data_IF_487373289794
#
_entry.id   IF_487373289794
#
_cell.length_a   1.000
_cell.length_b   1.000
_cell.length_c   1.000
_cell.angle_alpha   90.00
_cell.angle_beta   90.00
_cell.angle_gamma   90.00
#
_symmetry.space_group_name_H-M   'P 1'
#
loop_
_entity.id
_entity.type
_entity.pdbx_description
1 polymer ?
#
# COMPACT_ATOMS: atom_id res chain seq x y z
N UNK A 1 -21.02 -2.17 -11.28
CA UNK A 1 -21.87 -2.27 -10.03
C UNK A 1 -20.56 -0.96 -9.12
N UNK A 2 -20.73 -0.36 -8.11
CA UNK A 2 -19.79 0.44 -7.62
C UNK A 2 -19.11 -0.26 -6.71
N UNK A 3 -17.69 0.03 -6.85
CA UNK A 3 -16.66 -0.71 -5.89
C UNK A 3 -16.58 -0.13 -4.53
N UNK A 4 -16.58 -0.91 -3.66
CA UNK A 4 -16.79 -0.49 -2.11
C UNK A 4 -15.38 0.19 -1.55
N UNK A 5 -15.77 1.45 -0.86
CA UNK A 5 -14.80 2.12 -0.79
C UNK A 5 -13.81 1.57 0.56
N UNK A 6 -12.78 1.14 0.42
CA UNK A 6 -11.94 0.39 1.62
C UNK A 6 -11.54 1.21 3.23
N UNK A 7 -12.52 1.25 3.65
CA UNK A 7 -12.99 2.55 4.64
C UNK A 7 -12.59 1.47 6.34
N UNK A 8 -11.36 2.01 6.85
CA UNK A 8 -11.19 0.84 8.11
C UNK A 8 -9.57 -0.40 7.56
N UNK A 9 -10.14 -0.89 6.61
CA UNK A 9 -9.11 -1.47 6.05
C UNK A 9 -7.40 -1.18 5.66
N UNK A 10 -6.96 -1.98 6.42
CA UNK A 10 -5.45 -1.53 6.04
C UNK A 10 -4.06 -2.48 5.56
N UNK A 11 -4.97 -3.37 5.26
CA UNK A 11 -4.31 -5.08 4.84
C UNK A 11 -4.24 -4.59 3.12
N UNK A 12 -2.72 -4.51 1.91
CA UNK A 12 -3.12 -4.42 0.74
C UNK A 12 -3.91 -5.64 0.05
N UNK A 13 -3.49 -6.64 0.61
CA UNK A 13 -3.62 -8.06 -0.11
C UNK A 13 -5.43 -7.93 0.33
N UNK A 14 -6.01 -7.53 0.76
CA UNK A 14 -7.27 -7.50 1.17
C UNK A 14 -8.41 -6.77 0.42
N UNK A 15 -7.53 -5.26 0.65
CA UNK A 15 -7.75 -4.50 -0.41
C UNK A 15 -8.11 -5.14 -2.06
N UNK A 16 -6.98 -5.58 -2.48
CA UNK A 16 -6.96 -6.89 -3.89
C UNK A 16 -8.05 -7.42 -4.02
N UNK A 17 -7.84 -8.91 -2.91
CA UNK A 17 -8.71 -9.81 -2.96
C UNK A 17 -10.10 -9.40 -2.94
N UNK A 18 -10.74 -8.71 -1.91
CA UNK A 18 -12.09 -8.13 -1.57
C UNK A 18 -12.56 -7.18 -2.99
N UNK A 19 -11.94 -7.04 -3.89
CA UNK A 19 -12.32 -5.84 -5.65
C UNK A 19 -12.95 -4.45 -4.71
N UNK A 20 -12.02 -4.14 -3.87
CA UNK A 20 -12.39 -2.76 -2.64
C UNK A 20 -11.68 -1.46 -3.92
N UNK A 21 -12.39 -0.43 -3.94
CA UNK A 21 -11.75 0.47 -4.80
C UNK A 21 -10.16 1.11 -3.72
N UNK A 22 -9.54 0.98 -5.46
CA UNK A 22 -8.24 1.18 -4.76
C UNK A 22 -7.67 2.45 -5.92
N UNK A 23 -6.71 3.52 -5.39
CA UNK A 23 -6.52 4.29 -7.01
C UNK A 23 -4.70 3.43 -6.66
N UNK A 24 -4.16 2.91 -7.96
CA UNK A 24 -2.95 2.41 -8.18
C UNK A 24 -1.83 3.54 -7.38
N UNK A 25 -1.25 2.94 -6.64
CA UNK A 25 0.26 4.05 -6.33
C UNK A 25 1.26 2.91 -6.85
N UNK A 26 1.57 2.78 -7.89
CA UNK A 26 2.82 1.87 -8.18
C UNK A 26 4.04 3.12 -8.23
N UNK A 27 3.36 4.54 -8.74
CA UNK A 27 4.49 5.16 -8.92
C UNK A 27 5.18 5.58 -7.57
N UNK A 28 4.49 5.29 -6.33
CA UNK A 28 5.46 5.49 -4.96
C UNK A 28 5.58 4.55 -4.42
N UNK A 29 5.53 3.17 -5.09
CA UNK A 29 7.07 2.46 -4.69
C UNK A 29 7.90 2.56 -5.60
N UNK A 30 8.05 2.91 -6.76
CA UNK A 30 8.79 3.70 -7.66
C UNK A 30 9.80 4.69 -6.94
N UNK A 31 8.73 5.38 -6.37
CA UNK A 31 9.54 6.67 -5.64
C UNK A 31 10.41 6.55 -4.42
N UNK A 32 9.85 5.07 -3.86
CA UNK A 32 10.88 5.15 -2.67
C UNK A 32 11.70 3.88 -3.10
N UNK A 33 12.00 3.72 -4.02
CA UNK A 33 13.07 2.72 -4.82
C UNK A 33 14.24 3.72 -5.29
N UNK A 34 14.34 5.03 -5.77
CA UNK A 34 14.88 5.26 -6.56
C UNK A 34 15.28 6.55 -5.70
N UNK A 35 14.50 7.00 -4.25
CA UNK A 35 15.20 7.97 -3.09
C UNK A 35 16.14 7.21 -2.64
N UNK A 36 16.36 6.06 -2.79
CA UNK A 36 17.89 5.27 -1.86
C UNK A 36 18.22 5.57 -0.95
N UNK A 37 17.04 6.11 -0.08
CA UNK A 37 17.25 6.78 1.59
C UNK A 37 17.72 5.60 2.57
N UNK A 38 18.47 5.75 3.53
CA UNK A 38 18.38 4.46 4.62
C UNK A 38 17.25 4.31 5.74
N UNK A 39 16.75 5.96 5.61
CA UNK A 39 15.34 6.08 6.46
C UNK A 39 14.06 6.99 5.76
N UNK A 40 13.00 6.52 5.32
CA UNK A 40 11.91 7.11 4.68
C UNK A 40 10.86 7.16 5.58
N UNK A 41 10.30 8.74 5.80
CA UNK A 41 9.57 9.54 6.42
C UNK A 41 8.20 9.15 6.27
N UNK A 42 7.46 9.28 6.68
CA UNK A 42 6.16 9.44 6.32
C UNK A 42 4.82 10.35 7.26
N UNK A 43 4.99 11.40 7.18
CA UNK A 43 4.55 12.77 8.34
C UNK A 43 3.28 12.42 8.05
N UNK A 44 2.64 13.11 9.43
CA UNK A 44 1.52 12.96 10.00
C UNK A 44 0.30 13.31 9.39
N UNK A 45 -0.27 12.94 8.81
CA UNK A 45 -1.77 13.46 9.21
C UNK A 45 -1.70 12.17 9.41
N UNK A 46 -3.01 11.96 10.13
CA UNK A 46 -3.90 10.55 10.43
C UNK A 46 -5.03 10.29 9.59
N UNK A 47 -4.97 9.13 9.49
CA UNK A 47 -5.91 8.27 8.36
C UNK A 47 -5.60 8.33 6.71
N UNK A 48 -4.45 8.67 6.24
CA UNK A 48 -4.30 9.35 5.11
C UNK A 48 -3.07 7.75 4.55
N UNK A 49 -4.05 6.73 5.00
CA UNK A 49 -3.62 5.12 4.26
C UNK A 49 -2.12 4.85 4.33
N UNK A 50 -1.34 5.77 5.73
CA UNK A 50 0.31 5.09 5.58
C UNK A 50 0.53 3.57 5.96
N UNK A 51 -0.30 3.06 6.91
CA UNK A 51 -0.52 1.48 7.00
C UNK A 51 -0.90 0.84 5.83
N UNK A 52 -1.44 1.31 5.32
CA UNK A 52 -1.98 0.42 4.06
C UNK A 52 -0.95 0.43 2.94
N UNK A 53 -0.16 1.59 2.62
CA UNK A 53 0.95 1.90 1.89
C UNK A 53 2.14 0.96 2.56
N UNK A 54 2.29 0.71 3.87
CA UNK A 54 3.26 0.34 4.31
C UNK A 54 3.10 -1.43 3.72
N UNK A 55 1.80 -1.68 4.22
CA UNK A 55 1.51 -3.30 3.73
C UNK A 55 1.56 -3.35 2.01
N UNK A 56 1.29 -2.33 1.42
CA UNK A 56 1.70 -2.68 -0.28
C UNK A 56 3.18 -2.47 -0.64
N UNK A 57 3.97 -2.05 0.18
CA UNK A 57 5.51 -2.44 -0.28
C UNK A 57 5.94 -3.72 0.36
N UNK A 58 5.19 -4.13 2.09
CA UNK A 58 5.86 -5.01 2.60
C UNK A 58 5.44 -5.70 1.08
N UNK A 59 3.76 -6.44 0.59
CA UNK A 59 3.47 -7.29 -0.40
C UNK A 59 4.27 -7.13 -1.88
N UNK A 60 5.00 -6.04 -2.23
CA UNK A 60 5.68 -5.82 -3.50
C UNK A 60 6.98 -6.22 -3.15
N UNK A 61 8.24 -6.21 -2.03
CA UNK A 61 9.05 -6.43 -1.72
C UNK A 61 9.51 -8.15 -1.07
N UNK A 62 8.37 -8.30 -0.25
CA UNK A 62 8.23 -9.85 0.28
C UNK A 62 8.59 -10.60 -0.50
N UNK A 63 9.62 -11.42 -0.77
CA UNK A 63 9.48 -12.99 -1.24
C UNK A 63 8.46 -14.27 -0.44
N UNK A 64 7.51 -14.67 -1.18
CA UNK A 64 6.57 -15.13 -0.53
C UNK A 64 6.63 -16.78 -1.19
N UNK A 65 6.54 -17.90 -0.51
CA UNK A 65 6.36 -19.51 -1.20
C UNK A 65 5.29 -19.77 -1.68
N UNK A 66 4.30 -19.05 -1.66
CA UNK A 66 3.20 -19.08 -2.31
C UNK A 66 2.56 -18.49 -3.48
N UNK A 67 3.68 -17.66 -4.30
CA UNK A 67 3.36 -16.94 -5.22
C UNK A 67 4.20 -17.09 -6.21
#
# INVERSE_FOLDING_TARGET
MSQKLPIGVSDFKEVREEDYYYVDKSLFIKEVIDRATKVLLLPRPRRFGKTLNLSMLRYFFEKREDS
#
